data_IF_765898978861
#
_entry.id   IF_765898978861
#
_cell.length_a   1.000
_cell.length_b   1.000
_cell.length_c   1.000
_cell.angle_alpha   90.00
_cell.angle_beta   90.00
_cell.angle_gamma   90.00
#
_symmetry.space_group_name_H-M   'P 1'
#
loop_
_entity.id
_entity.type
_entity.pdbx_description
1 polymer ?
#
# COMPACT_ATOMS: atom_id res chain seq x y z
N UNK A 1 -13.02 13.73 -10.13
CA UNK A 1 -13.74 12.46 -9.90
C UNK A 1 -13.09 11.25 -10.79
N UNK A 2 -12.44 10.26 -10.51
CA UNK A 2 -12.40 9.18 -11.37
C UNK A 2 -13.89 8.80 -11.83
N UNK A 3 -13.83 8.43 -12.93
CA UNK A 3 -15.14 7.48 -13.79
C UNK A 3 -15.39 6.15 -13.32
N UNK A 4 -14.89 6.28 -11.67
CA UNK A 4 -15.38 4.61 -10.82
C UNK A 4 -15.84 5.11 -9.43
N UNK A 5 -15.76 6.90 -9.33
CA UNK A 5 -16.17 7.80 -8.62
C UNK A 5 -17.29 8.17 -8.29
N UNK A 6 -18.27 7.93 -9.78
CA UNK A 6 -19.48 8.61 -9.66
C UNK A 6 -19.75 9.79 -9.43
N UNK A 7 -20.89 10.82 -9.85
CA UNK A 7 -21.19 12.00 -10.21
C UNK A 7 -21.06 12.66 -8.50
N UNK A 8 -20.89 14.04 -8.68
CA UNK A 8 -20.93 14.64 -7.69
C UNK A 8 -22.21 15.07 -6.62
N UNK A 9 -22.97 14.32 -5.73
CA UNK A 9 -24.03 15.26 -4.90
C UNK A 9 -23.78 16.06 -4.30
N UNK A 10 -24.21 17.30 -4.43
CA UNK A 10 -23.94 18.38 -2.71
C UNK A 10 -24.95 18.93 -2.48
N UNK A 11 -25.00 19.27 -1.34
CA UNK A 11 -25.97 19.74 -0.47
C UNK A 11 -25.67 19.61 1.21
N UNK A 12 -26.23 20.14 1.62
CA UNK A 12 -26.11 21.08 3.12
C UNK A 12 -25.85 20.06 4.32
N UNK A 13 -25.13 20.62 5.14
CA UNK A 13 -24.50 19.47 6.34
C UNK A 13 -26.11 18.62 7.10
N UNK A 14 -26.38 17.61 7.55
CA UNK A 14 -27.40 16.98 8.16
C UNK A 14 -28.49 16.72 7.01
N UNK A 15 -28.42 17.10 6.02
CA UNK A 15 -29.26 16.72 4.64
C UNK A 15 -29.29 15.51 3.74
N UNK A 16 -29.94 14.73 3.72
CA UNK A 16 -29.81 13.72 2.48
C UNK A 16 -28.42 12.40 3.30
N UNK A 17 -28.61 12.01 4.19
CA UNK A 17 -27.37 11.12 4.91
C UNK A 17 -26.58 11.91 5.25
N UNK A 18 -25.70 13.16 4.80
CA UNK A 18 -24.57 13.58 5.65
C UNK A 18 -24.52 13.66 6.44
N UNK A 19 -23.12 13.76 7.08
CA UNK A 19 -23.37 14.11 8.90
C UNK A 19 -23.34 15.51 8.72
N UNK A 20 -23.25 15.89 10.41
CA UNK A 20 -23.07 17.19 10.50
C UNK A 20 -21.59 17.98 10.49
N UNK A 21 -22.10 19.23 10.75
CA UNK A 21 -20.51 19.96 10.68
C UNK A 21 -20.44 20.23 12.04
N UNK A 22 -18.78 20.53 13.15
CA UNK A 22 -18.54 20.72 14.56
C UNK A 22 -17.38 21.79 14.31
N UNK A 23 -17.94 23.07 14.59
CA UNK A 23 -17.08 24.03 14.57
C UNK A 23 -16.42 23.91 15.03
N UNK A 24 -14.82 24.05 14.89
CA UNK A 24 -13.51 23.98 15.73
C UNK A 24 -12.93 22.62 15.74
N UNK A 25 -13.67 21.47 15.43
CA UNK A 25 -13.16 20.23 15.51
C UNK A 25 -12.52 20.19 14.19
N UNK A 26 -10.81 19.54 14.77
CA UNK A 26 -10.12 18.72 13.33
C UNK A 26 -10.08 17.11 13.75
N UNK A 27 -10.63 16.69 12.27
CA UNK A 27 -10.50 15.75 11.97
C UNK A 27 -9.11 14.76 12.06
N UNK A 28 -8.84 13.93 12.93
CA UNK A 28 -7.73 13.30 13.19
C UNK A 28 -7.23 12.23 12.06
N UNK A 29 -5.83 11.92 11.43
CA UNK A 29 -5.61 10.54 11.18
C UNK A 29 -6.86 9.07 11.88
N UNK A 30 -7.07 8.17 10.75
CA UNK A 30 -7.97 6.93 11.51
C UNK A 30 -6.42 5.95 11.37
N UNK A 31 -5.02 6.80 11.19
CA UNK A 31 -3.86 5.61 10.67
C UNK A 31 -3.28 5.17 12.34
N UNK A 32 -3.21 3.51 12.48
CA UNK A 32 -2.14 3.67 13.48
C UNK A 32 -1.13 3.11 12.74
N UNK A 33 -0.21 4.23 13.05
CA UNK A 33 1.52 4.10 12.54
C UNK A 33 2.18 3.18 12.95
N UNK A 34 2.04 2.36 14.43
CA UNK A 34 2.24 1.06 14.73
C UNK A 34 2.48 0.07 13.66
N UNK A 35 1.11 -0.56 13.19
CA UNK A 35 0.23 -1.28 12.03
C UNK A 35 1.30 -0.85 10.71
N UNK A 36 1.18 0.28 10.12
CA UNK A 36 1.37 0.74 9.25
C UNK A 36 3.44 0.71 8.46
N UNK A 37 3.88 0.74 9.88
CA UNK A 37 5.44 0.50 10.35
C UNK A 37 5.91 -0.82 9.95
N UNK A 38 4.62 -1.87 10.62
CA UNK A 38 4.63 -3.27 10.65
C UNK A 38 4.78 -4.15 9.38
N UNK A 39 3.63 -3.36 8.53
CA UNK A 39 3.35 -3.58 7.16
C UNK A 39 4.71 -2.95 6.13
N UNK A 40 4.49 -1.98 6.03
CA UNK A 40 6.09 -1.29 5.49
C UNK A 40 7.08 -2.35 5.68
N UNK A 41 7.73 -2.98 6.95
CA UNK A 41 9.08 -3.82 7.10
C UNK A 41 8.28 -5.28 6.48
N UNK A 42 7.16 -5.75 7.08
CA UNK A 42 7.19 -6.72 6.32
C UNK A 42 7.31 -6.77 4.58
N UNK A 43 6.52 -5.90 3.88
CA UNK A 43 7.19 -5.59 2.49
C UNK A 43 8.35 -5.63 2.14
N UNK A 44 9.31 -4.71 3.16
CA UNK A 44 10.87 -4.41 2.89
C UNK A 44 11.23 -6.14 3.23
N UNK A 45 10.96 -7.00 4.27
CA UNK A 45 11.49 -8.35 4.01
C UNK A 45 11.21 -9.39 2.86
N UNK A 46 9.64 -8.95 2.16
CA UNK A 46 9.59 -9.75 1.31
C UNK A 46 10.11 -9.34 0.21
N UNK A 47 10.49 -8.10 -0.10
CA UNK A 47 11.40 -7.26 -2.03
C UNK A 47 12.55 -8.01 -1.30
N UNK A 48 13.52 -7.98 0.28
CA UNK A 48 14.68 -8.66 0.21
C UNK A 48 14.64 -9.63 -0.16
N UNK A 49 13.81 -10.88 0.38
CA UNK A 49 13.68 -12.25 0.06
C UNK A 49 13.87 -13.09 -1.28
N UNK A 50 12.32 -12.21 -1.91
CA UNK A 50 12.29 -12.32 -3.36
C UNK A 50 14.13 -11.64 -4.22
N UNK A 51 15.12 -10.78 -3.53
CA UNK A 51 16.01 -10.44 -4.11
C UNK A 51 17.71 -11.58 -4.12
N UNK A 52 17.11 -12.53 -2.90
CA UNK A 52 18.03 -13.20 -2.56
C UNK A 52 17.92 -14.07 -3.50
N UNK A 53 16.59 -14.86 -3.57
CA UNK A 53 15.95 -15.96 -4.52
C UNK A 53 16.10 -15.57 -5.99
N UNK A 54 16.34 -14.14 -6.32
CA UNK A 54 16.88 -14.25 -7.70
C UNK A 54 18.30 -14.24 -7.81
N UNK A 55 19.28 -13.84 -6.82
CA UNK A 55 20.64 -14.01 -7.04
C UNK A 55 21.36 -15.29 -7.01
N UNK A 56 20.21 -16.12 -5.77
CA UNK A 56 20.72 -17.48 -5.80
C UNK A 56 20.53 -18.23 -7.04
N UNK A 57 19.29 -18.26 -7.99
CA UNK A 57 18.86 -18.07 -8.95
C UNK A 57 19.62 -18.36 -10.06
N UNK A 58 20.75 -17.09 -10.67
CA UNK A 58 21.84 -16.36 -11.36
C UNK A 58 22.78 -16.98 -10.84
N UNK A 59 23.11 -17.65 -9.44
CA UNK A 59 24.81 -18.46 -9.36
C UNK A 59 24.55 -19.84 -9.65
N UNK A 60 23.25 -20.18 -9.74
CA UNK A 60 23.11 -21.47 -10.10
C UNK A 60 23.16 -21.82 -11.81
N UNK A 61 22.76 -20.34 -12.39
CA UNK A 61 22.25 -20.83 -13.35
C UNK A 61 23.85 -20.19 -14.42
N UNK A 62 24.34 -19.27 -13.79
CA UNK A 62 26.00 -19.33 -14.06
C UNK A 62 26.96 -20.87 -13.92
N UNK A 63 26.65 -21.62 -13.03
CA UNK A 63 27.07 -23.10 -12.72
C UNK A 63 27.29 -24.01 -13.70
N UNK A 64 25.50 -24.05 -14.11
CA UNK A 64 25.24 -25.07 -14.75
C UNK A 64 25.79 -24.49 -16.69
N UNK A 65 25.92 -22.78 -17.11
CA UNK A 65 26.58 -22.69 -18.01
C UNK A 65 27.47 -23.14 -18.22
N UNK A 66 28.47 -22.80 -17.48
CA UNK A 66 29.96 -23.03 -17.04
C UNK A 66 29.88 -24.74 -16.58
N UNK A 67 29.43 -25.78 -16.61
CA UNK A 67 29.35 -27.28 -17.04
C UNK A 67 29.48 -27.77 -18.15
N UNK A 68 28.64 -26.83 -18.93
CA UNK A 68 28.47 -27.25 -20.63
C UNK A 68 29.59 -26.70 -21.86
N UNK A 69 30.60 -26.19 -21.05
CA UNK A 69 31.95 -25.74 -21.70
C UNK A 69 32.98 -26.95 -21.89
#
# INVERSE_FOLDING_TARGET
>A
VSQNSGPAEVGAPGSGGRGTLIAGALESSNVDLAREFTELITHQRGFEASARVIRAGDEVLQTVVNIKQ
#
